data_IF_110592418218
#
_entry.id   IF_110592418218
#
_cell.length_a   1.000
_cell.length_b   1.000
_cell.length_c   1.000
_cell.angle_alpha   90.00
_cell.angle_beta   90.00
_cell.angle_gamma   90.00
#
_symmetry.space_group_name_H-M   'P 1'
#
loop_
_entity.id
_entity.type
_entity.pdbx_description
1 polymer ?
#
# COMPACT_ATOMS: atom_id res chain seq x y z
N UNK A 1 79.67 14.49 -61.35
CA UNK A 1 79.36 14.87 -63.16
C UNK A 1 77.83 15.80 -63.13
N UNK A 2 77.83 16.85 -63.67
CA UNK A 2 76.83 17.91 -63.76
C UNK A 2 75.53 17.02 -65.05
N UNK A 3 74.57 17.72 -64.52
CA UNK A 3 73.45 17.77 -65.59
C UNK A 3 72.04 17.80 -64.09
N UNK A 4 70.81 18.35 -64.39
CA UNK A 4 70.45 19.35 -65.13
C UNK A 4 69.59 19.76 -64.59
N UNK A 5 69.35 20.96 -64.08
CA UNK A 5 67.56 21.46 -64.25
C UNK A 5 66.56 21.72 -64.90
N UNK A 6 65.51 21.50 -65.25
CA UNK A 6 64.62 22.20 -65.07
C UNK A 6 63.20 22.88 -64.22
N UNK A 7 62.40 23.58 -63.70
CA UNK A 7 61.05 23.49 -63.74
C UNK A 7 60.37 24.43 -62.69
N UNK A 8 60.43 25.60 -62.45
CA UNK A 8 59.45 26.19 -61.53
C UNK A 8 58.13 26.95 -62.12
N UNK A 9 57.47 26.30 -61.13
CA UNK A 9 55.93 27.11 -61.19
C UNK A 9 55.48 27.44 -60.21
N UNK A 10 55.66 29.51 -60.40
CA UNK A 10 55.02 29.76 -59.59
C UNK A 10 54.19 29.81 -58.16
N UNK A 11 54.32 29.65 -57.05
CA UNK A 11 53.51 30.21 -56.14
C UNK A 11 51.94 30.84 -56.66
N UNK A 12 51.09 30.68 -56.87
CA UNK A 12 49.83 31.08 -56.43
C UNK A 12 49.71 32.26 -55.43
N UNK A 13 49.63 33.85 -55.89
CA UNK A 13 48.92 34.10 -54.67
C UNK A 13 47.80 34.54 -54.31
N UNK A 14 47.69 34.55 -53.11
CA UNK A 14 46.42 34.90 -52.33
C UNK A 14 45.53 35.45 -53.01
N UNK A 15 44.26 35.43 -53.78
CA UNK A 15 43.17 35.81 -54.29
C UNK A 15 42.43 35.86 -53.24
N UNK A 16 42.70 36.77 -52.09
CA UNK A 16 41.57 37.48 -51.28
C UNK A 16 41.46 38.85 -50.80
N UNK A 17 41.77 39.75 -51.70
CA UNK A 17 41.49 40.92 -51.52
C UNK A 17 40.37 42.16 -52.48
N UNK A 18 39.39 41.20 -53.30
CA UNK A 18 38.25 41.56 -54.03
C UNK A 18 36.51 40.79 -54.04
N UNK A 19 36.45 40.41 -52.87
CA UNK A 19 35.04 40.03 -53.25
C UNK A 19 33.99 41.09 -52.47
N UNK A 20 33.23 41.50 -53.16
CA UNK A 20 31.73 41.63 -52.81
C UNK A 20 31.10 41.26 -51.49
N UNK A 21 30.63 42.03 -50.85
CA UNK A 21 30.16 41.76 -49.13
C UNK A 21 29.09 40.55 -49.52
N UNK A 22 28.18 40.43 -50.35
CA UNK A 22 27.27 39.32 -50.85
C UNK A 22 27.95 37.81 -50.87
N UNK A 23 29.02 37.92 -51.78
CA UNK A 23 30.45 36.71 -51.77
C UNK A 23 30.73 36.32 -51.02
N UNK A 24 31.14 37.00 -49.66
CA UNK A 24 31.87 36.88 -48.47
C UNK A 24 30.87 36.14 -47.71
N UNK A 25 29.58 36.34 -47.58
CA UNK A 25 28.16 35.79 -46.74
C UNK A 25 27.64 34.32 -47.58
N UNK A 26 27.74 34.18 -48.80
CA UNK A 26 27.88 33.31 -49.50
C UNK A 26 28.95 32.19 -49.17
N UNK A 27 29.86 32.37 -49.29
CA UNK A 27 31.10 32.06 -48.52
C UNK A 27 31.42 30.96 -46.96
N UNK A 28 30.55 32.15 -46.44
CA UNK A 28 30.42 31.73 -45.10
C UNK A 28 29.63 30.91 -44.87
N UNK A 29 28.44 31.01 -45.41
CA UNK A 29 27.29 30.00 -45.78
C UNK A 29 27.59 28.83 -46.19
N UNK A 30 28.25 28.67 -47.09
CA UNK A 30 28.77 27.53 -47.70
C UNK A 30 29.38 26.75 -46.61
N UNK A 31 30.25 27.45 -46.02
CA UNK A 31 31.59 26.84 -44.78
C UNK A 31 30.43 26.15 -43.90
N UNK A 32 29.91 27.21 -43.40
CA UNK A 32 28.65 26.35 -42.62
C UNK A 32 27.77 25.33 -42.48
N UNK A 33 27.04 25.53 -43.93
CA UNK A 33 26.17 24.51 -44.49
C UNK A 33 27.74 22.97 -44.56
N UNK A 34 28.73 22.77 -44.84
CA UNK A 34 29.55 22.21 -45.49
C UNK A 34 30.30 21.51 -43.78
N UNK A 35 30.17 22.58 -42.82
CA UNK A 35 30.31 22.36 -41.46
C UNK A 35 29.12 21.80 -40.75
N UNK A 36 28.30 21.81 -40.87
CA UNK A 36 27.04 21.15 -40.62
C UNK A 36 26.98 19.52 -41.06
N UNK A 37 27.25 19.53 -42.71
CA UNK A 37 27.37 18.46 -43.17
C UNK A 37 28.51 17.67 -42.90
N UNK A 38 29.56 17.61 -42.08
CA UNK A 38 30.49 16.66 -41.71
C UNK A 38 30.56 16.96 -40.12
N UNK A 39 29.89 17.18 -40.09
CA UNK A 39 29.19 16.67 -38.32
C UNK A 39 28.26 16.07 -38.37
N UNK A 40 27.17 16.03 -38.96
CA UNK A 40 26.10 14.77 -39.43
C UNK A 40 26.86 13.24 -39.76
N UNK A 41 27.68 13.55 -40.20
CA UNK A 41 28.51 12.56 -41.26
C UNK A 41 29.29 12.10 -40.11
N UNK A 42 30.34 12.72 -38.84
CA UNK A 42 30.80 12.17 -37.72
C UNK A 42 29.37 11.30 -37.02
N UNK A 43 29.01 12.34 -36.74
CA UNK A 43 28.03 11.76 -35.30
C UNK A 43 26.79 10.43 -36.15
N UNK A 44 26.56 10.55 -37.47
CA UNK A 44 25.92 8.77 -37.90
C UNK A 44 27.61 8.03 -37.82
N UNK A 45 28.98 8.23 -38.35
CA UNK A 45 29.85 7.43 -37.92
C UNK A 45 30.02 6.61 -36.43
N UNK A 46 30.10 7.89 -35.55
CA UNK A 46 30.35 7.44 -34.43
C UNK A 46 29.03 6.39 -34.25
N UNK A 47 27.76 6.54 -34.29
CA UNK A 47 27.00 5.82 -34.06
C UNK A 47 26.57 4.25 -34.73
N UNK A 48 27.36 4.09 -36.02
CA UNK A 48 27.33 2.88 -36.72
C UNK A 48 28.70 2.57 -35.94
N UNK A 49 29.52 2.64 -34.93
CA UNK A 49 30.87 2.32 -34.74
C UNK A 49 30.34 2.08 -33.39
N UNK A 50 28.92 2.49 -32.14
CA UNK A 50 28.59 2.48 -31.29
C UNK A 50 27.38 1.31 -31.45
N UNK A 51 26.57 1.06 -32.56
CA UNK A 51 25.75 0.03 -32.89
C UNK A 51 26.85 -1.17 -33.42
N UNK A 52 27.80 -1.00 -33.85
CA UNK A 52 28.94 -2.22 -34.41
C UNK A 52 29.21 -2.73 -33.01
N UNK A 53 29.83 -2.20 -32.00
CA UNK A 53 29.99 -2.28 -31.04
C UNK A 53 29.11 -2.66 -29.86
N UNK A 54 27.78 -2.41 -29.82
CA UNK A 54 26.83 -3.19 -29.02
C UNK A 54 26.47 -4.27 -29.31
N UNK A 55 26.51 -4.68 -31.07
CA UNK A 55 26.51 -6.37 -31.72
C UNK A 55 27.08 -7.06 -31.25
N UNK A 56 28.71 -6.65 -30.99
CA UNK A 56 29.71 -7.19 -31.08
C UNK A 56 29.50 -7.92 -29.53
N UNK A 57 29.26 -7.14 -28.16
CA UNK A 57 29.03 -7.28 -26.93
C UNK A 57 28.17 -7.98 -26.56
N UNK A 58 26.76 -8.36 -27.63
CA UNK A 58 25.74 -8.87 -27.37
C UNK A 58 25.83 -10.15 -28.24
N UNK A 59 26.81 -10.13 -29.24
CA UNK A 59 27.04 -11.88 -29.64
C UNK A 59 28.22 -12.22 -28.67
N UNK A 60 29.28 -11.72 -28.04
CA UNK A 60 29.94 -12.08 -26.85
C UNK A 60 28.99 -12.63 -25.64
N UNK A 61 28.28 -12.28 -25.20
CA UNK A 61 27.40 -12.49 -24.31
C UNK A 61 26.30 -13.62 -24.64
N UNK A 62 25.82 -13.55 -25.73
CA UNK A 62 25.13 -15.15 -26.50
C UNK A 62 26.45 -15.95 -26.51
N UNK A 63 27.24 -15.90 -27.07
CA UNK A 63 28.28 -17.08 -26.81
C UNK A 63 29.00 -17.27 -25.80
N UNK A 64 28.88 -16.42 -24.83
CA UNK A 64 29.11 -16.94 -22.96
C UNK A 64 27.65 -17.37 -22.61
N UNK A 65 26.96 -17.04 -22.89
CA UNK A 65 25.23 -17.96 -22.55
C UNK A 65 25.66 -19.45 -23.04
N UNK A 66 25.60 -20.03 -24.17
CA UNK A 66 25.92 -20.98 -24.54
C UNK A 66 26.79 -22.28 -23.98
N UNK A 67 27.81 -21.06 -23.87
CA UNK A 67 28.80 -21.75 -23.70
C UNK A 67 28.83 -22.35 -21.89
N UNK A 68 28.42 -21.48 -21.07
CA UNK A 68 27.33 -21.58 -19.69
C UNK A 68 26.23 -23.05 -19.69
N UNK A 69 25.87 -22.89 -20.48
CA UNK A 69 24.19 -23.82 -20.83
C UNK A 69 24.80 -24.83 -21.35
N UNK A 70 26.17 -25.23 -21.62
CA UNK A 70 26.48 -26.90 -22.31
C UNK A 70 27.47 -27.14 -21.49
N UNK A 71 28.48 -26.12 -20.69
CA UNK A 71 28.94 -26.44 -18.65
C UNK A 71 27.73 -26.60 -18.36
N UNK A 72 26.75 -26.49 -18.22
CA UNK A 72 26.00 -26.73 -17.65
C UNK A 72 25.46 -28.37 -17.61
N UNK A 73 24.46 -28.30 -18.69
CA UNK A 73 24.25 -30.25 -19.37
C UNK A 73 25.33 -30.70 -19.43
N UNK A 74 26.51 -30.89 -19.48
CA UNK A 74 27.89 -32.15 -19.05
C UNK A 74 28.00 -31.62 -17.62
N UNK A 75 27.83 -31.02 -16.76
CA UNK A 75 27.72 -30.77 -15.37
C UNK A 75 26.28 -31.55 -14.65
N UNK A 76 25.12 -31.24 -15.50
CA UNK A 76 24.10 -32.28 -15.02
C UNK A 76 24.36 -33.65 -15.48
N UNK A 77 24.80 -34.41 -16.43
CA UNK A 77 25.05 -35.42 -16.98
C UNK A 77 25.93 -36.32 -16.31
N UNK A 78 27.25 -35.56 -15.67
CA UNK A 78 28.20 -35.99 -14.70
C UNK A 78 27.62 -36.52 -13.25
N UNK A 79 27.43 -35.69 -12.63
CA UNK A 79 26.45 -35.76 -11.49
C UNK A 79 25.25 -34.74 -11.10
N UNK A 80 24.00 -34.85 -11.18
CA UNK A 80 23.11 -34.66 -10.93
C UNK A 80 22.68 -34.10 -9.90
N UNK A 81 23.02 -34.68 -8.37
CA UNK A 81 23.25 -34.86 -7.24
C UNK A 81 23.98 -33.81 -6.76
N UNK A 82 25.32 -33.74 -7.36
CA UNK A 82 25.86 -32.26 -7.18
C UNK A 82 25.32 -31.21 -7.64
N UNK A 83 25.07 -31.24 -8.72
CA UNK A 83 24.30 -30.11 -9.60
C UNK A 83 23.22 -29.74 -9.04
N UNK A 84 22.45 -30.61 -8.83
CA UNK A 84 20.72 -30.09 -7.63
C UNK A 84 20.78 -29.15 -6.01
N UNK A 85 21.83 -29.63 -5.41
CA UNK A 85 22.80 -29.14 -4.11
C UNK A 85 23.35 -27.71 -4.62
N UNK A 86 24.51 -27.41 -5.77
CA UNK A 86 24.98 -26.54 -5.71
C UNK A 86 23.83 -25.10 -6.50
N UNK A 87 22.53 -25.77 -6.98
CA UNK A 87 21.59 -24.58 -7.58
C UNK A 87 21.35 -24.63 -6.05
N UNK A 88 20.52 -25.61 -5.46
CA UNK A 88 19.68 -25.30 -4.52
C UNK A 88 20.71 -24.03 -3.50
N UNK A 89 22.04 -24.45 -3.43
CA UNK A 89 23.07 -23.77 -2.59
C UNK A 89 22.66 -21.85 -3.14
N UNK A 90 23.02 -21.78 -4.45
CA UNK A 90 22.74 -20.55 -5.15
C UNK A 90 21.00 -19.90 -4.82
N UNK A 91 20.38 -20.98 -5.30
CA UNK A 91 18.75 -20.07 -4.78
C UNK A 91 18.61 -19.80 -3.07
N UNK A 92 19.27 -20.46 -2.18
CA UNK A 92 19.42 -19.87 -1.07
C UNK A 92 19.96 -19.13 -1.09
N UNK A 93 21.23 -18.43 -1.57
CA UNK A 93 21.81 -17.66 -1.37
C UNK A 93 21.17 -16.02 -1.85
N UNK A 94 20.64 -16.45 -3.10
CA UNK A 94 19.50 -15.38 -3.52
C UNK A 94 18.45 -14.93 -2.83
N UNK A 95 17.47 -16.26 -2.49
CA UNK A 95 16.88 -15.78 -1.21
C UNK A 95 17.40 -15.13 -0.04
N UNK A 96 18.22 -14.87 0.58
CA UNK A 96 18.78 -14.29 1.63
C UNK A 96 19.01 -13.26 0.99
N UNK A 97 19.72 -12.84 0.10
CA UNK A 97 20.50 -11.51 -0.23
C UNK A 97 18.87 -10.89 -0.53
N UNK A 98 18.00 -10.90 -1.31
CA UNK A 98 16.78 -10.57 -1.50
C UNK A 98 16.44 -10.24 0.04
N UNK A 99 16.00 -11.19 0.91
CA UNK A 99 15.13 -10.98 2.44
C UNK A 99 16.44 -10.09 2.68
N UNK A 100 17.86 -9.61 2.50
CA UNK A 100 18.97 -8.88 3.29
C UNK A 100 18.68 -7.64 2.76
N UNK A 101 18.30 -7.47 0.95
CA UNK A 101 17.44 -6.22 0.70
C UNK A 101 16.22 -5.63 1.21
N UNK A 102 15.47 -6.33 1.29
CA UNK A 102 14.09 -5.82 1.67
C UNK A 102 13.99 -5.44 2.78
N UNK A 103 15.04 -6.35 4.13
CA UNK A 103 14.91 -5.90 5.31
C UNK A 103 15.90 -4.37 5.84
N UNK A 104 17.10 -4.65 4.55
CA UNK A 104 17.62 -3.18 4.50
C UNK A 104 16.33 -1.78 3.93
N UNK A 105 15.62 -2.08 3.29
CA UNK A 105 14.64 -1.06 2.39
C UNK A 105 13.84 -0.69 4.01
N UNK A 106 13.25 -1.58 4.39
CA UNK A 106 12.46 -1.26 5.61
C UNK A 106 13.17 -0.40 6.63
N UNK A 107 14.03 -1.02 7.19
CA UNK A 107 14.94 -0.12 8.36
C UNK A 107 15.84 1.35 7.57
N UNK A 108 15.05 1.39 6.09
CA UNK A 108 15.55 2.72 5.71
C UNK A 108 14.30 3.69 5.51
N UNK A 109 13.21 3.32 5.61
CA UNK A 109 11.53 3.59 5.35
C UNK A 109 11.53 4.35 6.72
N UNK A 110 11.81 2.93 8.06
CA UNK A 110 11.41 3.59 8.81
C UNK A 110 12.19 4.63 9.50
N UNK A 111 11.82 5.84 10.30
CA UNK A 111 12.11 7.46 10.52
C UNK A 111 12.83 7.29 11.77
N UNK A 112 13.05 6.20 12.56
CA UNK A 112 13.87 6.17 14.02
C UNK A 112 14.67 4.89 14.33
N UNK A 113 14.78 4.72 12.75
CA UNK A 113 16.02 3.29 12.60
C UNK A 113 17.27 3.69 12.41
N UNK A 114 18.52 2.91 12.83
CA UNK A 114 19.71 3.34 12.80
C UNK A 114 20.30 3.48 11.76
N UNK A 115 20.25 2.77 10.90
CA UNK A 115 20.12 3.14 9.58
C UNK A 115 20.19 4.33 8.66
N UNK A 116 18.80 4.75 9.18
CA UNK A 116 18.44 6.40 8.74
C UNK A 116 19.24 7.07 9.46
N UNK A 117 19.48 7.08 10.82
CA UNK A 117 19.88 7.99 11.52
C UNK A 117 21.25 8.26 10.73
N UNK A 118 22.31 6.96 10.65
CA UNK A 118 23.41 6.91 9.96
C UNK A 118 23.50 7.63 8.65
N UNK A 119 22.72 7.01 7.70
CA UNK A 119 22.38 7.85 6.61
C UNK A 119 22.10 9.55 6.88
N UNK A 120 21.45 9.97 7.89
CA UNK A 120 21.36 11.55 8.12
C UNK A 120 22.96 11.83 8.71
N UNK A 121 23.86 11.31 9.33
CA UNK A 121 24.72 11.61 10.04
C UNK A 121 25.62 11.68 8.72
N UNK A 122 25.72 10.66 7.97
CA UNK A 122 26.65 10.40 6.68
C UNK A 122 26.28 11.86 5.60
N UNK A 123 25.17 12.51 5.41
CA UNK A 123 24.42 13.50 4.68
C UNK A 123 25.15 14.92 5.79
N UNK A 124 24.82 14.85 6.67
CA UNK A 124 25.43 16.08 7.24
C UNK A 124 27.42 15.79 7.59
N UNK A 125 27.74 14.91 7.93
CA UNK A 125 29.31 15.21 7.34
C UNK A 125 29.50 15.08 6.42
N UNK A 126 29.03 15.16 5.05
CA UNK A 126 29.06 15.27 3.78
C UNK A 126 29.14 16.85 3.10
N UNK A 127 27.78 17.12 3.66
CA UNK A 127 27.70 18.83 4.10
C UNK A 127 28.54 19.61 4.41
N UNK A 128 29.40 19.31 6.06
CA UNK A 128 30.10 19.84 6.19
C UNK A 128 31.36 19.43 5.71
N UNK A 129 31.90 18.65 5.19
CA UNK A 129 32.88 18.34 4.42
C UNK A 129 33.12 19.38 3.28
N UNK A 130 31.93 19.28 2.57
CA UNK A 130 31.51 20.51 1.52
C UNK A 130 31.91 21.90 2.07
N UNK A 131 31.17 22.25 3.03
CA UNK A 131 31.67 23.47 3.56
C UNK A 131 33.08 23.75 3.74
N UNK A 132 33.53 22.67 4.67
CA UNK A 132 35.24 22.73 4.30
C UNK A 132 35.86 22.93 3.33
N UNK A 133 35.54 22.58 1.72
CA UNK A 133 36.49 22.71 0.90
C UNK A 133 35.58 23.64 -0.01
N UNK A 134 34.61 24.47 0.27
CA UNK A 134 34.30 25.92 -0.16
C UNK A 134 34.87 27.13 0.48
N UNK A 135 35.30 27.14 1.82
CA UNK A 135 36.36 28.11 2.16
C UNK A 135 36.55 28.05 3.33
N UNK A 136 37.88 28.03 3.98
CA UNK A 136 38.37 28.38 5.22
C UNK A 136 38.21 29.97 5.01
N UNK A 137 37.03 30.51 5.59
CA UNK A 137 36.49 31.97 6.17
C UNK A 137 35.86 31.99 7.03
N UNK A 138 36.49 32.09 8.36
CA UNK A 138 35.56 32.13 9.60
C UNK A 138 35.02 32.88 9.74
N UNK A 139 33.82 32.71 10.22
CA UNK A 139 32.54 33.71 10.86
C UNK A 139 31.64 33.20 11.76
N UNK A 140 31.88 33.06 12.73
CA UNK A 140 30.72 32.65 13.93
C UNK A 140 29.58 32.92 13.85
N UNK A 141 28.66 31.78 14.55
CA UNK A 141 27.31 31.94 15.10
C UNK A 141 26.87 33.18 15.31
N UNK A 142 25.99 33.81 14.53
CA UNK A 142 25.07 35.10 15.68
C UNK A 142 23.63 34.03 15.34
N UNK A 143 22.90 33.40 16.18
CA UNK A 143 21.60 33.62 16.26
C UNK A 143 20.89 34.78 16.04
N UNK A 144 20.01 34.90 15.59
CA UNK A 144 19.01 36.07 15.79
C UNK A 144 17.37 36.21 15.34
N UNK A 145 16.36 35.56 16.16
CA UNK A 145 15.21 36.08 16.21
C UNK A 145 14.59 37.49 15.25
N UNK A 146 13.74 37.33 14.43
CA UNK A 146 14.11 38.71 13.64
C UNK A 146 12.57 39.02 13.13
N UNK A 147 11.50 39.09 13.50
CA UNK A 147 10.43 39.66 13.09
C UNK A 147 10.22 40.02 12.03
N UNK A 148 9.49 39.70 10.56
CA UNK A 148 9.25 39.92 9.51
C UNK A 148 8.18 41.77 9.62
N UNK A 149 8.81 42.60 8.56
CA UNK A 149 8.16 43.80 7.74
C UNK A 149 8.59 44.52 6.69
N UNK A 150 8.45 44.86 5.70
CA UNK A 150 9.10 45.57 5.03
C UNK A 150 9.29 44.94 3.15
N UNK A 151 7.87 45.37 2.51
CA UNK A 151 8.28 45.20 1.09
C UNK A 151 8.83 46.63 0.30
N UNK A 152 9.68 46.35 -0.46
CA UNK A 152 10.19 47.57 -0.93
C UNK A 152 11.22 47.15 -2.22
N UNK A 153 10.51 47.50 -3.15
CA UNK A 153 10.74 47.48 -4.46
C UNK A 153 12.04 48.27 -5.06
N UNK A 154 13.14 47.39 -5.13
CA UNK A 154 14.46 48.71 -5.76
C UNK A 154 15.58 47.81 -6.87
N UNK A 155 15.16 48.00 -8.15
CA UNK A 155 15.91 48.37 -9.10
C UNK A 155 17.20 48.02 -9.23
N UNK A 156 18.20 47.14 -10.04
CA UNK A 156 19.31 47.26 -10.35
C UNK A 156 20.88 46.82 -10.01
N UNK A 157 21.35 46.33 -11.06
CA UNK A 157 22.94 45.60 -10.87
C UNK A 157 23.37 44.55 -9.94
N UNK A 158 23.54 43.67 -10.89
CA UNK A 158 24.78 42.73 -11.24
C UNK A 158 26.01 43.07 -10.09
N UNK A 159 25.93 41.66 -9.01
CA UNK A 159 27.06 41.20 -8.38
C UNK A 159 27.55 39.72 -9.20
N UNK A 160 28.17 39.53 -9.68
CA UNK A 160 28.97 38.00 -10.72
C UNK A 160 29.35 37.46 -9.18
N UNK A 161 28.71 36.96 -8.25
CA UNK A 161 28.76 35.61 -7.27
C UNK A 161 28.83 34.46 -8.61
N UNK A 162 29.61 33.34 -8.69
CA UNK A 162 29.25 31.89 -9.34
C UNK A 162 28.37 31.40 -8.36
N UNK A 163 27.14 31.45 -8.13
CA UNK A 163 26.14 30.83 -7.60
C UNK A 163 26.05 29.60 -8.31
N UNK A 164 26.22 28.37 -7.65
CA UNK A 164 26.22 27.23 -8.23
C UNK A 164 24.66 27.07 -8.55
N UNK A 165 24.56 26.95 -9.99
CA UNK A 165 23.23 26.27 -10.23
C UNK A 165 23.00 25.22 -9.84
N UNK A 166 22.57 25.07 -8.71
CA UNK A 166 21.52 23.46 -8.70
C UNK A 166 20.63 22.96 -9.13
N UNK A 167 20.12 22.31 -10.09
CA UNK A 167 19.54 22.11 -11.53
C UNK A 167 20.00 22.53 -12.77
N UNK A 168 21.48 23.38 -13.07
CA UNK A 168 22.01 23.66 -14.29
C UNK A 168 22.11 21.87 -15.40
N UNK A 169 22.32 21.43 -14.26
CA UNK A 169 22.69 19.70 -15.07
C UNK A 169 21.86 18.85 -14.39
N UNK A 170 21.65 18.12 -15.61
CA UNK A 170 20.38 16.99 -15.75
C UNK A 170 21.15 15.81 -14.03
N UNK A 171 22.12 15.81 -13.97
CA UNK A 171 22.54 15.01 -12.63
C UNK A 171 21.72 15.72 -11.15
N UNK A 172 21.59 17.19 -11.13
CA UNK A 172 20.63 17.57 -9.79
C UNK A 172 19.53 17.49 -9.49
N UNK A 173 18.72 17.10 -10.96
CA UNK A 173 17.46 16.93 -10.89
C UNK A 173 17.48 15.11 -10.43
N UNK A 174 18.56 14.33 -10.60
CA UNK A 174 18.41 12.79 -10.06
C UNK A 174 18.65 12.80 -8.67
N UNK A 175 19.24 13.84 -7.77
CA UNK A 175 19.36 13.90 -6.18
C UNK A 175 18.42 14.38 -6.04
N UNK A 176 17.32 15.28 -6.70
CA UNK A 176 16.12 15.72 -6.55
C UNK A 176 15.38 14.25 -6.36
N UNK A 177 15.26 13.56 -7.21
CA UNK A 177 14.38 12.30 -7.41
C UNK A 177 14.84 11.31 -6.05
N UNK A 178 15.86 11.02 -6.12
CA UNK A 178 16.41 10.26 -4.86
C UNK A 178 15.92 10.42 -3.50
N UNK A 179 15.96 11.66 -3.10
CA UNK A 179 15.38 12.37 -2.01
C UNK A 179 13.76 12.35 -2.09
N UNK A 180 13.31 12.53 -2.73
CA UNK A 180 11.65 12.78 -2.98
C UNK A 180 10.98 11.39 -2.94
N UNK A 181 11.56 10.24 -3.58
CA UNK A 181 11.41 8.52 -3.52
C UNK A 181 11.72 8.07 -1.96
N UNK A 182 12.30 8.97 -1.41
CA UNK A 182 12.95 8.96 -0.04
C UNK A 182 12.27 9.24 1.22
N UNK A 183 11.02 10.15 1.14
CA UNK A 183 10.49 11.03 1.88
C UNK A 183 8.59 11.51 1.63
N UNK A 184 8.09 10.13 0.80
CA UNK A 184 7.11 10.76 0.91
C UNK A 184 5.94 9.80 1.19
N UNK A 185 5.57 9.38 2.71
CA UNK A 185 4.72 8.46 2.92
C UNK A 185 2.88 8.77 2.35
N UNK A 186 2.54 9.88 2.02
CA UNK A 186 1.08 9.84 1.95
C UNK A 186 1.19 10.10 0.07
N UNK A 187 0.43 9.07 -0.22
CA UNK A 187 -0.28 9.05 -1.93
C UNK A 187 -1.93 8.62 -1.26
N UNK A 188 -2.80 9.63 -1.80
CA UNK A 188 -4.03 9.02 -1.50
C UNK A 188 -4.65 7.96 -2.43
N UNK A 189 -5.84 6.77 -1.64
CA UNK A 189 -6.23 5.72 -1.69
C UNK A 189 -6.84 5.29 -2.71
N UNK A 190 -7.07 6.35 -4.17
CA UNK A 190 -7.70 6.11 -5.35
C UNK A 190 -7.19 5.24 -6.64
N UNK A 191 -6.16 5.40 -6.45
CA UNK A 191 -5.29 4.33 -7.96
C UNK A 191 -4.57 3.47 -7.37
N UNK A 192 -5.35 2.00 -7.47
CA UNK A 192 -5.21 0.14 -7.16
C UNK A 192 -4.25 0.38 -7.97
N UNK A 193 -3.50 0.83 -9.11
CA UNK A 193 -2.21 0.37 -9.97
C UNK A 193 -1.06 0.71 -9.55
N UNK A 194 -0.50 1.37 -8.19
CA UNK A 194 0.21 2.02 -8.08
C UNK A 194 1.04 1.68 -6.30
N UNK A 195 0.89 0.67 -6.00
CA UNK A 195 1.52 -0.10 -5.28
C UNK A 195 2.79 -1.18 -5.22
N UNK A 196 3.33 -0.63 -7.28
CA UNK A 196 4.40 -1.35 -7.49
C UNK A 196 5.70 0.08 -6.48
N UNK A 197 5.96 -0.79 -5.60
CA UNK A 197 7.36 -0.49 -5.00
C UNK A 197 8.18 -0.46 -5.91
N UNK A 198 8.95 0.66 -6.16
CA UNK A 198 9.83 0.35 -7.21
C UNK A 198 10.74 -0.04 -6.47
N UNK A 199 10.65 -1.42 -7.18
CA UNK A 199 12.26 -2.51 -6.84
C UNK A 199 13.22 -1.71 -7.41
N UNK A 200 14.29 -1.64 -7.09
CA UNK A 200 15.78 -1.53 -7.38
C UNK A 200 16.39 -2.47 -8.70
N UNK A 201 16.77 -1.76 -9.57
CA UNK A 201 17.10 -2.50 -11.16
C UNK A 201 17.92 -3.53 -10.49
N UNK A 202 18.81 -3.82 -9.58
CA UNK A 202 19.20 -5.09 -8.63
C UNK A 202 18.47 -5.79 -8.48
N UNK A 203 17.45 -5.09 -7.70
CA UNK A 203 16.88 -6.38 -7.10
C UNK A 203 15.28 -7.05 -8.16
N UNK A 204 14.89 -6.61 -9.19
CA UNK A 204 14.47 -6.97 -10.74
C UNK A 204 15.28 -8.04 -11.27
N UNK A 205 16.66 -7.94 -11.15
CA UNK A 205 18.17 -8.80 -11.57
C UNK A 205 17.75 -9.95 -10.95
N UNK A 206 17.61 -10.12 -9.59
CA UNK A 206 18.25 -11.16 -8.29
C UNK A 206 16.58 -11.80 -8.67
N UNK A 207 15.30 -11.35 -8.84
CA UNK A 207 14.17 -11.83 -9.02
C UNK A 207 14.05 -12.66 -10.14
N UNK A 208 14.99 -12.26 -11.34
CA UNK A 208 15.01 -13.13 -12.36
C UNK A 208 15.85 -14.38 -12.73
N UNK A 209 17.21 -14.08 -11.99
CA UNK A 209 17.82 -14.92 -11.75
C UNK A 209 17.23 -16.32 -10.94
N UNK A 210 16.76 -15.55 -9.81
CA UNK A 210 15.93 -16.90 -8.75
C UNK A 210 15.07 -17.98 -9.48
N UNK A 211 14.31 -16.92 -10.33
CA UNK A 211 13.42 -17.54 -11.43
C UNK A 211 14.04 -18.88 -12.27
N UNK A 212 14.91 -18.31 -12.83
CA UNK A 212 15.75 -19.17 -14.35
C UNK A 212 16.34 -20.13 -13.25
N UNK A 213 16.67 -20.09 -11.86
CA UNK A 213 17.27 -21.34 -11.10
C UNK A 213 16.21 -22.06 -11.09
N UNK A 214 15.03 -21.36 -10.12
CA UNK A 214 13.84 -22.70 -9.36
C UNK A 214 13.12 -22.85 -10.90
N UNK A 215 12.81 -22.58 -11.84
CA UNK A 215 12.69 -23.22 -13.31
C UNK A 215 13.36 -24.43 -13.84
N UNK A 216 14.87 -23.95 -13.83
CA UNK A 216 15.60 -25.52 -13.71
C UNK A 216 15.66 -26.51 -12.74
N UNK A 217 15.54 -26.27 -11.52
CA UNK A 217 15.36 -27.42 -10.67
C UNK A 217 14.17 -28.04 -10.69
N UNK A 218 12.59 -27.10 -11.34
CA UNK A 218 12.05 -27.82 -11.47
C UNK A 218 11.74 -28.75 -12.44
N UNK A 219 12.59 -28.14 -13.68
CA UNK A 219 12.74 -29.35 -15.10
C UNK A 219 13.45 -30.59 -14.76
N UNK A 220 14.71 -30.75 -14.02
CA UNK A 220 15.52 -31.42 -13.80
C UNK A 220 15.78 -32.41 -12.39
N UNK A 221 14.86 -31.63 -11.34
CA UNK A 221 15.19 -31.90 -10.15
C UNK A 221 14.03 -32.85 -9.38
N UNK A 222 13.87 -34.23 -9.45
CA UNK A 222 12.12 -34.35 -8.77
C UNK A 222 11.85 -34.56 -7.78
N UNK A 223 12.50 -34.06 -6.56
CA UNK A 223 13.09 -33.31 -5.42
C UNK A 223 12.30 -32.15 -4.98
N UNK A 224 12.34 -31.23 -6.22
CA UNK A 224 11.72 -29.84 -5.59
C UNK A 224 10.89 -29.76 -6.55
N UNK A 225 9.24 -28.93 -6.01
CA UNK A 225 8.23 -29.10 -6.10
C UNK A 225 8.26 -27.53 -6.15
N UNK A 226 6.95 -26.95 -6.75
CA UNK A 226 6.18 -25.59 -6.13
C UNK A 226 6.21 -25.08 -5.36
N UNK A 227 6.27 -25.67 -3.79
CA UNK A 227 6.18 -25.39 -2.79
C UNK A 227 7.34 -24.79 -2.23
N UNK A 228 9.14 -24.70 -2.90
CA UNK A 228 9.83 -24.96 -2.80
C UNK A 228 10.38 -23.20 -3.69
N UNK A 229 9.50 -23.35 -4.00
CA UNK A 229 9.62 -21.60 -5.09
C UNK A 229 9.60 -20.27 -3.75
N UNK A 230 10.63 -19.45 -4.18
CA UNK A 230 10.30 -17.94 -3.43
C UNK A 230 8.89 -17.41 -3.67
N UNK A 231 8.25 -17.66 -5.15
CA UNK A 231 6.93 -17.03 -4.97
C UNK A 231 5.87 -18.02 -3.91
N UNK A 232 6.41 -19.04 -4.18
CA UNK A 232 5.36 -19.83 -3.41
C UNK A 232 5.50 -19.63 -1.80
N UNK A 233 7.09 -19.40 -1.40
CA UNK A 233 7.29 -19.61 0.11
C UNK A 233 6.81 -18.06 0.42
N UNK A 234 7.01 -16.95 -0.33
CA UNK A 234 6.38 -15.21 0.20
C UNK A 234 4.77 -15.62 -0.11
N UNK A 235 4.43 -16.16 -0.41
CA UNK A 235 2.64 -16.46 -1.02
C UNK A 235 1.99 -17.07 0.57
N UNK A 236 3.03 -17.93 0.92
CA UNK A 236 2.96 -18.35 2.15
C UNK A 236 2.67 -17.82 3.75
N UNK A 237 1.10 -17.62 3.59
CA UNK A 237 0.60 -16.76 4.57
C UNK A 237 0.69 -17.78 5.97
N UNK A 238 1.36 -16.63 7.31
CA UNK A 238 0.64 -17.13 8.07
C UNK A 238 0.33 -18.22 8.83
N UNK A 239 0.97 -19.46 9.21
CA UNK A 239 -0.24 -20.33 10.05
C UNK A 239 -1.55 -19.98 10.35
N UNK A 240 -1.40 -18.75 11.03
CA UNK A 240 -3.26 -17.79 11.83
C UNK A 240 -3.74 -17.37 10.32
N UNK A 241 -3.17 -16.95 9.29
CA UNK A 241 -4.30 -16.58 8.07
C UNK A 241 -4.58 -17.65 7.36
N UNK A 242 -3.36 -18.99 7.00
CA UNK A 242 -4.22 -20.31 6.77
C UNK A 242 -5.14 -20.76 7.60
N UNK A 243 -5.60 -20.55 8.94
CA UNK A 243 -6.28 -20.97 10.29
C UNK A 243 -7.40 -20.30 9.04
N UNK A 244 -7.70 -19.19 9.52
CA UNK A 244 -8.69 -18.52 9.30
C UNK A 244 -9.19 -18.40 7.67
N UNK A 245 -8.38 -18.39 6.60
CA UNK A 245 -8.74 -18.81 5.26
C UNK A 245 -7.85 -19.92 4.76
N UNK A 246 -8.54 -21.47 4.76
CA UNK A 246 -7.32 -22.23 4.31
C UNK A 246 -7.16 -22.32 2.62
N UNK A 247 -6.44 -22.53 2.26
CA UNK A 247 -5.77 -22.96 1.26
C UNK A 247 -6.27 -24.48 0.22
N UNK A 248 -6.94 -24.61 -0.88
CA UNK A 248 -6.82 -26.13 -1.66
C UNK A 248 -6.59 -26.07 -2.84
N UNK A 249 -5.99 -27.18 -2.80
CA UNK A 249 -5.17 -27.99 -3.66
C UNK A 249 -5.77 -27.65 -5.39
N UNK A 250 -5.22 -27.18 -6.29
CA UNK A 250 -5.42 -26.78 -6.96
C UNK A 250 -6.59 -28.04 -8.54
N UNK A 251 -7.48 -27.90 -8.53
CA UNK A 251 -8.48 -29.00 -8.82
C UNK A 251 -9.38 -29.02 -8.39
N UNK A 252 -9.71 -28.75 -6.99
CA UNK A 252 -10.82 -29.36 -5.97
C UNK A 252 -11.63 -27.89 -6.05
N UNK A 253 -12.64 -28.31 -7.09
CA UNK A 253 -13.50 -27.33 -6.98
C UNK A 253 -14.66 -27.24 -6.13
N UNK A 254 -14.98 -28.04 -4.78
CA UNK A 254 -15.32 -27.96 -4.27
C UNK A 254 -14.83 -27.48 -3.05
N UNK A 255 -13.72 -27.36 -2.38
CA UNK A 255 -12.81 -26.93 -1.31
C UNK A 255 -12.54 -25.25 -2.01
N UNK A 256 -12.49 -24.43 -2.94
CA UNK A 256 -12.37 -23.76 -3.44
C UNK A 256 -14.02 -22.70 -3.48
N UNK A 257 -14.96 -23.55 -3.33
CA UNK A 257 -16.30 -23.02 -2.65
C UNK A 257 -17.01 -22.99 -1.87
N UNK A 258 -15.90 -23.67 -0.70
CA UNK A 258 -16.29 -23.31 0.70
C UNK A 258 -16.21 -22.15 1.45
N UNK A 259 -17.40 -21.53 2.19
CA UNK A 259 -17.23 -20.35 2.66
C UNK A 259 -17.17 -20.94 4.46
N UNK A 260 -15.84 -20.30 4.98
CA UNK A 260 -15.45 -20.48 6.28
C UNK A 260 -16.03 -19.73 7.48
N UNK A 261 -16.26 -20.27 8.22
CA UNK A 261 -17.10 -19.04 8.96
C UNK A 261 -16.30 -19.29 10.85
N UNK A 262 -15.36 -18.88 11.40
CA UNK A 262 -14.79 -18.81 12.14
C UNK A 262 -15.16 -17.54 12.84
N UNK A 263 -14.78 -16.43 13.47
CA UNK A 263 -15.42 -15.86 14.86
C UNK A 263 -16.71 -15.12 14.24
N UNK A 264 -17.09 -15.19 12.72
CA UNK A 264 -17.97 -14.21 12.58
C UNK A 264 -19.48 -14.92 13.26
N UNK A 265 -19.37 -16.25 13.94
CA UNK A 265 -20.44 -16.98 14.32
C UNK A 265 -20.69 -16.29 15.50
N UNK A 266 -20.02 -15.35 16.63
CA UNK A 266 -20.29 -15.08 17.82
C UNK A 266 -19.57 -13.44 17.53
N UNK A 267 -19.33 -13.07 16.90
CA UNK A 267 -18.58 -11.32 16.56
C UNK A 267 -19.74 -10.86 15.87
N UNK A 268 -20.86 -11.67 15.04
CA UNK A 268 -21.97 -10.90 14.68
C UNK A 268 -22.99 -10.76 15.80
N UNK A 269 -22.96 -12.18 16.85
CA UNK A 269 -23.96 -11.66 17.73
C UNK A 269 -24.03 -10.92 18.97
N UNK A 270 -22.32 -10.24 19.40
CA UNK A 270 -21.55 -9.52 20.08
C UNK A 270 -22.39 -8.23 19.86
N UNK A 271 -22.78 -7.90 18.26
CA UNK A 271 -23.24 -6.39 18.06
C UNK A 271 -24.42 -6.39 18.83
N UNK A 272 -25.18 -6.83 19.35
CA UNK A 272 -26.42 -6.49 20.78
C UNK A 272 -25.87 -6.30 21.69
N UNK A 273 -24.41 -6.51 22.33
CA UNK A 273 -24.16 -6.16 23.53
C UNK A 273 -22.86 -5.04 23.16
N UNK A 274 -22.05 -4.60 22.16
CA UNK A 274 -21.19 -4.11 21.76
C UNK A 274 -21.68 -3.41 20.46
N UNK A 275 -22.33 -2.95 19.94
CA UNK A 275 -22.83 -1.78 19.13
C UNK A 275 -21.59 -1.50 17.76
N UNK A 276 -20.40 -1.35 18.63
CA UNK A 276 -19.35 -0.07 18.26
C UNK A 276 -18.59 -1.25 17.40
N UNK A 277 -18.67 -2.67 17.64
CA UNK A 277 -17.66 -3.61 16.54
C UNK A 277 -18.45 -3.55 15.23
N UNK A 278 -19.75 -3.05 15.03
CA UNK A 278 -20.76 -2.85 13.61
C UNK A 278 -20.54 -1.53 12.90
N UNK A 279 -19.84 -0.81 14.04
CA UNK A 279 -19.39 1.13 13.55
C UNK A 279 -20.82 1.73 13.50
N UNK A 280 -21.76 1.03 14.60
CA UNK A 280 -23.06 1.74 15.26
C UNK A 280 -22.89 2.45 16.44
N UNK A 281 -23.40 3.77 16.50
CA UNK A 281 -23.04 4.56 17.51
C UNK A 281 -24.20 4.64 18.34
N UNK A 282 -24.47 3.88 18.76
CA UNK A 282 -25.81 3.07 20.02
C UNK A 282 -25.35 2.31 20.91
N UNK A 283 -25.90 2.89 22.39
CA UNK A 283 -25.43 2.06 23.14
C UNK A 283 -25.93 0.53 23.43
N UNK A 284 -25.21 -0.84 24.05
CA UNK A 284 -25.21 -2.18 24.26
C UNK A 284 -26.72 -2.13 24.78
N UNK A 285 -27.12 -3.52 24.79
CA UNK A 285 -28.21 -4.40 25.58
C UNK A 285 -28.15 -3.57 26.81
N UNK A 286 -26.99 -4.04 27.54
CA UNK A 286 -26.51 -4.18 28.77
C UNK A 286 -27.09 -2.86 29.40
N UNK A 287 -26.37 -1.56 28.64
CA UNK A 287 -26.17 -0.35 29.13
C UNK A 287 -27.52 0.22 28.95
N UNK A 288 -28.69 -0.39 27.83
CA UNK A 288 -29.78 -0.03 27.47
C UNK A 288 -30.46 -0.28 28.89
N UNK A 289 -30.65 -1.30 29.09
CA UNK A 289 -31.41 -1.89 30.84
C UNK A 289 -31.00 -1.10 31.55
N UNK A 290 -29.70 -1.03 32.08
CA UNK A 290 -29.45 -0.05 33.17
C UNK A 290 -29.64 1.76 32.92
N UNK A 291 -29.80 1.76 31.89
CA UNK A 291 -30.31 3.37 31.90
C UNK A 291 -31.48 3.28 32.00
N UNK A 292 -32.84 2.25 31.83
CA UNK A 292 -34.31 1.98 32.09
C UNK A 292 -34.33 2.31 33.23
N UNK A 293 -33.48 1.19 34.10
CA UNK A 293 -33.68 0.76 35.55
C UNK A 293 -33.49 1.62 36.10
N UNK A 294 -32.21 2.88 35.75
CA UNK A 294 -31.67 4.13 36.71
C UNK A 294 -32.87 4.81 37.17
N UNK A 295 -33.95 5.17 36.02
CA UNK A 295 -35.08 5.70 36.16
C UNK A 295 -36.26 5.66 37.23
N UNK A 296 -36.05 4.33 37.80
CA UNK A 296 -37.13 3.53 38.82
C UNK A 296 -36.46 3.97 40.15
N UNK A 297 -37.36 3.61 41.08
CA UNK A 297 -36.79 3.32 42.36
C UNK A 297 -36.02 2.01 43.41
N UNK A 298 -35.66 1.50 44.23
CA UNK A 298 -34.62 0.37 44.58
C UNK A 298 -35.78 -0.42 44.64
N UNK A 299 -36.84 -0.49 45.16
CA UNK A 299 -38.20 -1.68 45.03
C UNK A 299 -38.77 -1.85 43.76
N UNK A 300 -39.07 -0.73 43.01
CA UNK A 300 -39.42 -1.21 41.59
C UNK A 300 -38.51 -1.79 40.86
N UNK A 301 -37.15 -1.48 40.66
CA UNK A 301 -35.51 -2.30 40.49
C UNK A 301 -36.01 -3.68 40.43
N UNK A 302 -35.90 -3.87 42.06
CA UNK A 302 -35.68 -4.98 42.62
C UNK A 302 -37.30 -6.10 41.97
N UNK A 303 -38.21 -5.59 41.91
CA UNK A 303 -39.24 -6.39 41.15
C UNK A 303 -39.26 -6.60 39.43
N UNK A 304 -38.42 -5.62 38.86
CA UNK A 304 -38.30 -5.83 37.60
C UNK A 304 -37.12 -6.48 37.10
N UNK A 305 -35.97 -6.76 37.84
CA UNK A 305 -35.29 -7.19 37.42
C UNK A 305 -35.41 -9.09 37.72
N UNK A 306 -36.16 -9.35 38.74
CA UNK A 306 -36.93 -10.75 38.75
C UNK A 306 -37.47 -11.22 38.17
N UNK A 307 -38.26 -10.29 37.22
CA UNK A 307 -38.85 -10.81 35.98
C UNK A 307 -38.74 -10.28 34.61
N UNK A 308 -37.45 -10.82 34.05
CA UNK A 308 -37.14 -10.07 32.63
C UNK A 308 -37.37 -11.25 31.67
N UNK A 309 -38.15 -10.81 30.84
CA UNK A 309 -38.73 -11.74 29.96
C UNK A 309 -38.25 -11.61 28.58
N UNK A 310 -37.58 -12.85 27.51
CA UNK A 310 -36.74 -12.28 26.26
C UNK A 310 -38.00 -12.66 25.35
N UNK A 311 -38.43 -11.76 24.75
CA UNK A 311 -39.09 -12.24 23.50
C UNK A 311 -38.15 -11.89 21.92
N UNK A 312 -39.59 -12.18 21.04
CA UNK A 312 -38.94 -11.75 18.93
C UNK A 312 -37.96 -12.91 18.99
N UNK A 313 -37.43 -12.65 17.46
CA UNK A 313 -36.82 -13.74 17.10
C UNK A 313 -35.29 -13.73 17.43
N UNK A 314 -34.56 -12.37 17.67
CA UNK A 314 -33.42 -12.14 17.96
C UNK A 314 -32.90 -13.20 19.62
N UNK A 315 -34.16 -13.15 20.25
CA UNK A 315 -34.03 -13.96 21.42
C UNK A 315 -33.85 -15.51 21.56
N UNK A 316 -33.73 -16.20 20.20
CA UNK A 316 -33.65 -17.70 19.68
C UNK A 316 -32.06 -17.77 19.80
N UNK A 317 -31.04 -16.84 19.58
CA UNK A 317 -29.78 -16.98 19.76
C UNK A 317 -28.89 -17.64 20.73
N UNK A 318 -28.34 -18.57 20.48
CA UNK A 318 -28.32 -19.83 21.55
C UNK A 318 -27.19 -18.91 22.74
N UNK A 319 -27.42 -19.41 24.24
CA UNK A 319 -27.12 -18.65 25.02
C UNK A 319 -27.24 -17.13 25.39
N UNK A 320 -27.75 -16.53 24.83
CA UNK A 320 -28.04 -15.80 25.28
C UNK A 320 -28.58 -14.72 26.11
N UNK A 321 -29.11 -15.63 27.09
CA UNK A 321 -30.20 -15.38 28.45
C UNK A 321 -28.99 -15.86 29.31
N UNK A 322 -28.12 -16.75 29.62
CA UNK A 322 -26.83 -16.70 30.50
C UNK A 322 -25.82 -15.33 29.88
N UNK A 323 -26.09 -15.68 28.78
CA UNK A 323 -24.84 -13.90 28.18
C UNK A 323 -25.29 -12.84 28.90
N UNK A 324 -27.23 -12.13 28.91
CA UNK A 324 -27.12 -11.44 29.33
C UNK A 324 -27.35 -11.37 30.94
N UNK A 325 -27.43 -12.28 31.41
CA UNK A 325 -27.42 -12.42 33.14
C UNK A 325 -25.72 -12.35 33.61
N UNK A 326 -24.80 -13.00 32.35
CA UNK A 326 -23.61 -12.38 32.81
C UNK A 326 -23.52 -10.47 32.69
N UNK A 327 -23.96 -10.15 31.52
CA UNK A 327 -24.18 -8.85 31.62
C UNK A 327 -24.94 -7.83 32.27
N UNK A 328 -25.60 -8.30 33.11
CA UNK A 328 -26.75 -7.42 33.84
C UNK A 328 -25.64 -7.87 35.48
N UNK A 329 -25.45 -9.16 35.68
CA UNK A 329 -24.94 -9.34 37.28
C UNK A 329 -23.85 -8.20 37.98
N UNK A 330 -23.28 -7.79 37.39
CA UNK A 330 -22.36 -6.87 38.13
C UNK A 330 -23.06 -5.79 38.24
N UNK A 331 -23.86 -4.96 37.58
CA UNK A 331 -24.61 -3.91 37.61
C UNK A 331 -25.48 -3.81 39.03
N UNK A 332 -25.83 -4.77 39.84
CA UNK A 332 -26.65 -4.82 40.86
C UNK A 332 -25.89 -5.54 42.06
N UNK A 333 -26.64 -5.38 43.01
CA UNK A 333 -26.65 -5.75 44.49
C UNK A 333 -26.25 -7.54 44.77
N UNK A 334 -25.40 -8.09 45.44
CA UNK A 334 -25.52 -9.46 45.54
C UNK A 334 -27.16 -10.41 45.90
N UNK A 335 -27.39 -9.91 46.36
CA UNK A 335 -28.94 -10.32 47.15
C UNK A 335 -30.09 -9.89 46.09
N UNK A 336 -29.68 -9.31 45.39
CA UNK A 336 -31.06 -8.94 44.26
C UNK A 336 -31.23 -10.00 43.07
N UNK A 337 -32.28 -10.81 43.02
CA UNK A 337 -32.32 -12.00 42.46
C UNK A 337 -33.10 -10.97 41.05
N UNK A 338 -32.19 -11.94 39.86
CA UNK A 338 -32.14 -11.84 38.57
C UNK A 338 -32.34 -13.13 37.94
N UNK A 339 -33.93 -12.97 37.65
CA UNK A 339 -34.77 -14.20 36.52
C UNK A 339 -34.74 -13.77 35.28
N UNK A 340 -34.11 -14.68 34.33
CA UNK A 340 -34.63 -14.34 32.95
C UNK A 340 -35.34 -15.63 32.64
N UNK A 341 -36.34 -15.47 32.18
CA UNK A 341 -37.47 -16.42 31.43
C UNK A 341 -36.84 -15.67 29.54
N UNK A 342 -36.80 -17.03 28.77
CA UNK A 342 -37.44 -16.85 27.23
C UNK A 342 -38.67 -17.30 26.96
N UNK A 343 -39.69 -16.80 25.92
CA UNK A 343 -40.37 -17.06 25.17
C UNK A 343 -40.42 -18.38 25.02
N UNK A 344 -41.60 -19.44 24.63
CA UNK A 344 -41.28 -20.58 24.07
C UNK A 344 -41.04 -20.91 22.33
N UNK A 345 -41.86 -19.79 21.91
CA UNK A 345 -41.64 -19.79 20.68
C UNK A 345 -41.54 -17.88 20.32
N UNK A 346 -40.86 -17.08 20.33
CA UNK A 346 -40.17 -16.17 20.14
C UNK A 346 -40.42 -15.08 19.04
N UNK A 347 -40.87 -16.38 17.76
CA UNK A 347 -41.36 -15.33 16.49
C UNK A 347 -42.73 -15.88 16.39
N UNK A 348 -43.44 -16.25 17.10
CA UNK A 348 -45.42 -16.15 16.88
C UNK A 348 -45.92 -16.01 18.13
N UNK A 349 -45.43 -15.63 19.52
CA UNK A 349 -45.72 -15.44 20.66
C UNK A 349 -46.68 -14.12 20.77
N UNK A 350 -46.20 -13.66 19.91
CA UNK A 350 -46.70 -12.18 19.73
C UNK A 350 -47.91 -12.19 19.01
N UNK A 351 -47.58 -12.50 17.99
CA UNK A 351 -49.08 -12.94 17.48
C UNK A 351 -50.20 -13.92 18.20
N UNK A 352 -49.79 -14.57 18.58
CA UNK A 352 -50.65 -15.52 19.62
C UNK A 352 -51.08 -14.70 20.79
N UNK A 353 -50.45 -14.12 20.93
CA UNK A 353 -50.59 -13.45 22.14
C UNK A 353 -51.90 -12.34 22.00
N UNK A 354 -51.76 -11.75 20.74
CA UNK A 354 -52.77 -10.82 20.09
C UNK A 354 -54.21 -11.53 19.61
N UNK A 355 -54.25 -12.83 19.28
CA UNK A 355 -55.00 -13.78 18.96
C UNK A 355 -56.11 -14.40 19.87
N UNK A 356 -54.82 -14.73 20.90
CA UNK A 356 -56.13 -14.84 22.66
C UNK A 356 -56.63 -13.65 22.42
N UNK A 357 -56.01 -12.24 22.71
CA UNK A 357 -56.60 -11.00 23.11
C UNK A 357 -58.03 -10.65 22.45
N UNK A 358 -57.73 -10.59 20.76
CA UNK A 358 -59.30 -10.42 20.42
C UNK A 358 -60.24 -11.46 20.57
N UNK A 359 -60.26 -12.45 21.36
CA UNK A 359 -61.25 -13.03 21.87
C UNK A 359 -61.88 -12.73 23.06
N UNK A 360 -60.79 -12.04 23.97
CA UNK A 360 -61.68 -11.36 25.19
C UNK A 360 -62.86 -10.16 24.99
N UNK A 361 -63.42 -10.12 26.15
CA UNK A 361 -64.83 -9.33 26.02
C UNK A 361 -63.91 -7.63 25.79
N UNK A 362 -62.71 -7.71 26.45
CA UNK A 362 -61.53 -6.68 26.84
C UNK A 362 -61.26 -5.65 24.88
N UNK A 363 -61.34 -6.88 24.82
CA UNK A 363 -60.98 -6.04 22.67
C UNK A 363 -62.35 -5.24 22.21
N UNK A 364 -63.63 -6.01 22.71
CA UNK A 364 -64.85 -4.77 22.69
C UNK A 364 -64.15 -3.20 22.62
N UNK A 365 -64.58 -3.26 23.91
CA UNK A 365 -63.88 -1.83 25.01
C UNK A 365 -62.44 -1.11 23.73
N UNK A 366 -61.77 -1.91 23.19
CA UNK A 366 -60.17 -1.00 22.97
C UNK A 366 -60.77 -1.12 21.60
N UNK A 367 -61.39 -1.79 20.82
CA UNK A 367 -61.69 -1.94 19.43
C UNK A 367 -62.31 -0.44 18.99
N UNK A 368 -61.62 0.11 17.93
CA UNK A 368 -62.27 1.26 17.12
C UNK A 368 -63.47 0.84 16.24
N UNK A 369 -64.46 1.53 16.15
CA UNK A 369 -65.58 1.46 15.05
C UNK A 369 -65.46 2.05 13.48
N UNK A 370 -66.07 1.72 12.70
CA UNK A 370 -65.79 2.48 11.74
C UNK A 370 -66.02 4.00 12.05
N UNK A 371 -67.90 4.27 12.46
CA UNK A 371 -68.19 5.16 12.81
C UNK A 371 -67.45 6.35 13.97
N UNK A 372 -67.01 5.24 14.52
CA UNK A 372 -65.82 6.42 15.42
C UNK A 372 -64.57 7.12 14.90
N UNK A 373 -63.90 6.19 13.47
CA UNK A 373 -62.52 6.59 12.73
C UNK A 373 -63.58 7.56 11.99
N UNK A 374 -64.61 7.89 11.28
CA UNK A 374 -65.14 8.75 10.75
C UNK A 374 -65.56 10.03 11.13
N UNK A 375 -66.27 9.97 12.63
CA UNK A 375 -66.33 11.31 13.71
C UNK A 375 -64.49 11.92 14.23
N UNK A 376 -63.88 10.90 14.51
CA UNK A 376 -62.92 10.63 15.50
C UNK A 376 -61.55 11.43 14.57
N UNK A 377 -61.88 11.01 13.34
CA UNK A 377 -60.21 11.39 12.59
C UNK A 377 -59.01 9.50 12.38
N UNK A 378 -58.42 10.05 11.90
CA UNK A 378 -57.35 9.02 11.71
C UNK A 378 -56.03 8.64 12.39
N UNK A 379 -55.77 9.95 13.38
CA UNK A 379 -54.18 10.40 14.31
C UNK A 379 -55.03 9.65 15.86
N UNK A 380 -56.51 9.40 15.69
CA UNK A 380 -57.60 9.04 17.16
C UNK A 380 -57.08 7.40 17.46
N UNK A 381 -56.38 7.15 18.79
CA UNK A 381 -56.79 5.76 18.98
C UNK A 381 -57.05 5.84 20.42
N UNK A 382 -57.43 4.79 20.89
CA UNK A 382 -58.13 4.36 22.20
C UNK A 382 -57.07 3.94 23.30
N UNK A 383 -56.79 4.77 24.37
CA UNK A 383 -56.52 4.61 25.43
C UNK A 383 -56.10 2.88 25.68
N UNK A 384 -55.37 2.21 25.63
CA UNK A 384 -55.38 0.84 25.89
C UNK A 384 -54.04 0.49 26.92
N UNK A 385 -54.05 -0.43 27.79
CA UNK A 385 -52.52 -0.62 28.37
C UNK A 385 -51.56 -1.46 27.91
N UNK A 386 -52.37 -1.66 26.45
CA UNK A 386 -50.98 -2.19 25.66
C UNK A 386 -50.59 -1.14 24.49
N UNK A 387 -51.22 -0.36 24.48
CA UNK A 387 -50.96 0.74 23.69
C UNK A 387 -49.61 1.74 23.75
N UNK A 388 -49.49 2.15 22.53
CA UNK A 388 -48.37 3.30 22.95
C UNK A 388 -49.40 4.62 23.50
N UNK A 389 -48.81 5.70 24.06
CA UNK A 389 -49.00 7.10 24.76
C UNK A 389 -49.63 7.97 24.03
N UNK A 390 -51.39 7.93 23.80
CA UNK A 390 -52.11 8.97 23.46
C UNK A 390 -52.10 10.23 24.35
N UNK A 391 -52.29 11.44 24.18
CA UNK A 391 -52.08 12.60 25.29
C UNK A 391 -53.76 12.87 25.15
N UNK A 392 -54.61 12.42 25.60
CA UNK A 392 -56.12 12.15 25.54
C UNK A 392 -57.03 11.34 25.28
N UNK A 393 -58.26 10.91 26.32
CA UNK A 393 -58.90 10.24 26.48
C UNK A 393 -58.91 8.74 27.17
#
# INVERSE_FOLDING_TARGET
MSCAEPGGLRRSQNCYADLDPSSLAEKKKQKLLKAGYEARLRARKERELKAIKDREETAEREKQRELEERLDSEAREADLEGWARKLKGEQEALMTRIKNRAKRRAAMSDRKSAAKQERMKNIANLAAADEKMLGGSGTSKKGGKGTGKGVGKGTGKGRKGNADMFGADDADWAIYRKIVRATCPFIPPQTVKTRQLTISSDEEEDLAQLQQIEQKLLTHDPTFTNQHTHASIVSQRSALLNAFRPVYEEGDGAGNTRIHLTTERWRVCEAWFSPSIAGVDSAGLGEVIQNILSRFGEEEKRRLVKNIFLSGSPSQIPDIAPRLYSTLRPLFPVEMPIEIRSANDPALDAWRGMAKFAKTEEFATVGMSKAEYEEMGGERLKRWWGSNWNGGF
#
